data_IF_533354557675
#
_entry.id   IF_533354557675
#
_cell.length_a   1.000
_cell.length_b   1.000
_cell.length_c   1.000
_cell.angle_alpha   90.00
_cell.angle_beta   90.00
_cell.angle_gamma   90.00
#
_symmetry.space_group_name_H-M   'P 1'
#
loop_
_entity.id
_entity.type
_entity.pdbx_description
1 polymer ?
#
# COMPACT_ATOMS: atom_id res chain seq x y z
N UNK A 1 -15.52 12.43 31.44
CA UNK A 1 -15.09 11.86 32.37
C UNK A 1 -14.33 10.60 32.13
N UNK A 2 -14.79 9.71 31.44
CA UNK A 2 -13.87 8.87 31.41
C UNK A 2 -12.46 8.95 30.96
N UNK A 3 -12.17 9.79 30.28
CA UNK A 3 -10.58 9.91 29.65
C UNK A 3 -9.82 10.56 30.78
N UNK A 4 -10.83 11.56 31.43
CA UNK A 4 -9.75 11.74 32.94
C UNK A 4 -9.62 10.21 33.95
N UNK A 5 -10.99 9.92 33.87
CA UNK A 5 -10.20 8.87 35.06
C UNK A 5 -9.90 7.67 34.82
N UNK A 6 -9.44 7.12 33.08
CA UNK A 6 -8.63 6.26 32.01
C UNK A 6 -7.09 6.64 32.21
N UNK A 7 -7.03 8.25 32.94
CA UNK A 7 -5.81 8.28 32.65
C UNK A 7 -5.28 9.18 31.84
N UNK A 8 -6.42 9.35 30.56
CA UNK A 8 -5.80 9.83 29.12
C UNK A 8 -5.13 11.39 29.00
N UNK A 9 -3.57 11.01 28.27
CA UNK A 9 -3.07 11.99 28.18
C UNK A 9 -2.63 12.50 26.81
N UNK A 10 -3.25 12.01 25.50
CA UNK A 10 -3.34 12.02 24.12
C UNK A 10 -4.57 11.63 23.66
N UNK A 11 -5.17 13.02 23.17
CA UNK A 11 -6.93 12.21 21.84
C UNK A 11 -6.55 12.34 20.94
N UNK A 12 -6.34 11.38 20.31
CA UNK A 12 -6.22 11.37 18.57
C UNK A 12 -7.45 11.17 17.79
N UNK A 13 -7.56 12.14 17.36
CA UNK A 13 -8.84 12.43 16.48
C UNK A 13 -9.36 13.07 14.82
N UNK A 14 -10.00 12.69 14.01
CA UNK A 14 -10.43 13.50 12.98
C UNK A 14 -10.54 15.37 13.30
N UNK A 15 -9.89 15.75 12.03
CA UNK A 15 -10.25 17.58 11.90
C UNK A 15 -11.43 18.16 12.14
N UNK A 16 -12.77 17.27 11.93
CA UNK A 16 -14.05 17.28 12.38
C UNK A 16 -14.44 17.83 13.24
N UNK A 17 -13.50 17.76 14.35
CA UNK A 17 -13.81 17.63 16.18
C UNK A 17 -13.20 18.98 17.12
N UNK A 18 -12.13 19.51 15.42
CA UNK A 18 -11.61 20.87 16.26
C UNK A 18 -12.69 22.31 16.68
N UNK A 19 -13.84 22.36 15.71
CA UNK A 19 -14.82 23.42 16.09
C UNK A 19 -15.10 22.69 17.90
N UNK A 20 -15.18 21.80 18.01
CA UNK A 20 -15.52 20.96 19.49
C UNK A 20 -14.64 20.98 20.53
N UNK A 21 -13.47 21.36 20.24
CA UNK A 21 -12.32 21.11 21.12
C UNK A 21 -12.44 22.24 22.20
N UNK A 22 -13.06 23.45 21.79
CA UNK A 22 -12.95 24.69 23.08
C UNK A 22 -14.30 24.17 24.12
N UNK A 23 -15.24 23.43 23.46
CA UNK A 23 -16.34 23.08 24.48
C UNK A 23 -15.63 21.69 25.89
N UNK A 24 -14.73 21.12 25.29
CA UNK A 24 -14.21 19.79 26.09
C UNK A 24 -13.42 21.06 27.02
N UNK A 25 -12.48 21.25 26.59
CA UNK A 25 -11.56 21.79 27.42
C UNK A 25 -12.52 22.81 28.69
N UNK A 26 -13.53 23.86 28.33
CA UNK A 26 -14.49 24.16 29.27
C UNK A 26 -14.57 23.51 30.34
N UNK A 27 -15.18 21.66 29.98
CA UNK A 27 -15.43 21.18 31.21
C UNK A 27 -14.10 20.90 31.86
N UNK A 28 -13.24 20.38 31.40
CA UNK A 28 -12.10 20.20 32.05
C UNK A 28 -11.90 21.18 33.27
N UNK A 29 -11.48 22.21 32.75
CA UNK A 29 -11.54 23.52 33.59
C UNK A 29 -12.34 23.67 34.99
N UNK A 30 -13.80 23.39 34.51
CA UNK A 30 -14.68 23.44 35.36
C UNK A 30 -14.70 22.12 36.31
N UNK A 31 -14.32 21.11 35.81
CA UNK A 31 -13.55 20.16 37.32
C UNK A 31 -12.20 20.65 37.69
N UNK A 32 -11.16 21.56 36.81
CA UNK A 32 -10.09 21.58 37.91
C UNK A 32 -9.43 20.45 37.08
N UNK A 33 -9.50 20.15 36.34
CA UNK A 33 -8.85 18.77 35.32
C UNK A 33 -7.58 19.53 34.44
N UNK A 34 -6.52 18.40 34.08
CA UNK A 34 -5.97 18.90 33.02
C UNK A 34 -6.39 18.20 31.90
N UNK A 35 -6.11 19.33 30.88
CA UNK A 35 -6.85 19.26 29.46
C UNK A 35 -5.69 18.14 28.69
N UNK A 36 -6.37 16.94 28.00
CA UNK A 36 -5.04 16.57 27.65
C UNK A 36 -4.61 17.03 25.82
N UNK A 37 -3.81 16.45 25.55
CA UNK A 37 -2.98 16.83 24.50
C UNK A 37 -3.93 16.17 23.50
N UNK A 38 -4.24 17.45 22.38
CA UNK A 38 -5.27 16.89 21.31
C UNK A 38 -4.51 17.05 19.72
N UNK A 39 -4.63 15.55 19.35
CA UNK A 39 -3.76 15.45 17.80
C UNK A 39 -4.96 15.14 16.66
N UNK A 40 -5.53 16.18 16.00
CA UNK A 40 -6.44 16.32 15.20
C UNK A 40 -5.37 15.73 13.69
N UNK A 41 -5.89 14.71 13.22
CA UNK A 41 -5.50 13.80 11.55
C UNK A 41 -6.00 14.65 10.71
N UNK A 42 -5.14 14.47 9.34
CA UNK A 42 -6.16 15.48 8.73
C UNK A 42 -7.27 14.54 7.90
N UNK A 43 -7.85 14.85 7.04
CA UNK A 43 -9.07 14.28 6.37
C UNK A 43 -8.12 13.32 5.62
N UNK A 44 -8.79 12.41 5.10
CA UNK A 44 -8.43 11.58 3.94
C UNK A 44 -9.71 11.62 2.71
N UNK A 45 -9.30 12.11 1.71
CA UNK A 45 -10.01 12.17 0.22
C UNK A 45 -9.75 11.08 -0.76
N UNK A 46 -10.34 11.23 -1.72
CA UNK A 46 -10.30 10.54 -2.77
C UNK A 46 -9.29 11.14 -3.84
N UNK A 47 -8.99 10.70 -4.98
CA UNK A 47 -8.23 11.87 -6.00
C UNK A 47 -9.29 13.09 -6.22
N UNK A 48 -10.54 12.99 -6.25
CA UNK A 48 -11.18 14.22 -6.78
C UNK A 48 -11.44 14.95 -5.58
N UNK A 49 -9.96 14.86 -4.40
CA UNK A 49 -10.77 15.65 -3.42
C UNK A 49 -11.63 15.56 -2.54
N UNK A 50 -12.53 14.54 -2.32
CA UNK A 50 -13.60 13.91 -1.88
C UNK A 50 -13.40 13.29 -0.82
N UNK A 51 -14.08 13.37 0.39
CA UNK A 51 -14.06 12.87 1.67
C UNK A 51 -14.52 11.43 1.57
N UNK A 52 -13.32 10.65 1.81
CA UNK A 52 -13.46 8.93 1.62
C UNK A 52 -14.61 8.55 2.22
N UNK A 53 -15.21 7.44 1.46
CA UNK A 53 -16.12 7.06 2.03
C UNK A 53 -16.71 5.77 2.13
N UNK A 54 -17.44 4.93 2.97
CA UNK A 54 -17.58 3.30 3.01
C UNK A 54 -18.19 3.08 2.13
N UNK A 55 -19.37 3.95 1.16
CA UNK A 55 -20.06 3.82 0.05
C UNK A 55 -19.04 3.54 -1.50
N UNK A 56 -17.90 4.31 -1.68
CA UNK A 56 -16.98 4.05 -2.39
C UNK A 56 -16.10 2.82 -2.70
N UNK A 57 -16.61 2.23 -1.97
CA UNK A 57 -16.66 0.11 -1.89
C UNK A 57 -15.49 -0.10 -1.58
N UNK A 58 -13.92 0.55 -1.13
CA UNK A 58 -12.58 -0.05 -1.57
C UNK A 58 -11.60 0.56 -0.28
N UNK A 59 -12.27 0.88 0.70
CA UNK A 59 -11.63 1.71 1.76
C UNK A 59 -11.37 1.57 3.12
N UNK A 60 -12.17 -0.02 3.14
CA UNK A 60 -12.18 -0.26 4.88
C UNK A 60 -10.35 -1.16 5.04
N UNK A 61 -10.01 -1.55 5.87
CA UNK A 61 -8.90 -2.90 5.99
C UNK A 61 -9.38 -4.12 5.86
N UNK A 62 -10.10 -4.58 5.73
CA UNK A 62 -10.76 -5.69 5.62
C UNK A 62 -11.18 -6.21 3.92
N UNK A 63 -11.60 -4.88 3.06
CA UNK A 63 -11.45 -4.84 1.88
C UNK A 63 -9.86 -4.82 1.09
N UNK A 64 -9.10 -4.16 1.74
CA UNK A 64 -7.93 -3.98 1.25
C UNK A 64 -7.08 -5.67 1.30
N UNK A 65 -7.28 -6.16 2.32
CA UNK A 65 -6.92 -7.53 2.90
C UNK A 65 -7.71 -8.38 1.51
N UNK A 66 -8.86 -8.40 1.35
CA UNK A 66 -9.34 -9.29 0.26
C UNK A 66 -8.96 -9.10 -0.89
N UNK A 67 -8.93 -7.97 -0.90
CA UNK A 67 -7.88 -7.36 -2.52
C UNK A 67 -6.46 -8.10 -2.67
N UNK A 68 -5.72 -8.82 -1.69
CA UNK A 68 -4.34 -9.07 -1.56
C UNK A 68 -3.15 -8.07 -1.15
N UNK A 69 -3.78 -6.81 -0.37
CA UNK A 69 -2.81 -6.31 0.06
C UNK A 69 -2.16 -6.98 1.53
N UNK A 70 -1.03 -6.73 1.58
CA UNK A 70 -0.08 -7.07 3.00
C UNK A 70 -0.86 -6.16 4.23
N UNK A 71 -1.10 -6.82 5.10
CA UNK A 71 -0.63 -6.05 6.23
C UNK A 71 0.16 -4.93 6.47
N UNK A 72 1.05 -5.26 6.45
CA UNK A 72 2.60 -4.53 6.52
C UNK A 72 2.38 -3.51 5.96
N UNK A 73 2.45 -3.32 4.15
CA UNK A 73 2.41 -2.26 3.19
C UNK A 73 0.94 -1.93 3.25
N UNK A 74 0.06 -1.88 3.95
CA UNK A 74 -1.56 -1.46 4.69
C UNK A 74 -1.00 -0.28 5.76
N UNK A 75 -0.57 -0.84 6.70
CA UNK A 75 -0.35 -0.27 8.09
C UNK A 75 0.72 1.11 7.58
N UNK A 76 2.13 0.54 6.42
CA UNK A 76 2.75 1.24 6.53
C UNK A 76 2.60 2.53 5.41
N UNK A 77 1.29 2.33 4.67
CA UNK A 77 0.99 3.55 3.62
C UNK A 77 0.02 4.34 4.74
N UNK A 78 -1.42 3.37 5.26
CA UNK A 78 -1.64 4.59 6.10
C UNK A 78 -0.98 5.60 7.10
N UNK A 79 0.14 5.42 7.89
CA UNK A 79 1.00 6.23 8.62
C UNK A 79 1.62 7.39 7.49
N UNK A 80 1.63 7.00 6.14
CA UNK A 80 2.07 8.20 5.54
C UNK A 80 1.00 9.14 5.00
N UNK A 81 -0.10 8.82 5.32
CA UNK A 81 -0.94 9.40 4.60
C UNK A 81 -1.13 10.69 5.73
N UNK A 82 -0.80 10.69 6.92
CA UNK A 82 -0.75 12.00 8.29
C UNK A 82 0.40 11.83 8.46
N UNK A 83 1.28 11.20 7.95
CA UNK A 83 2.58 11.96 8.52
C UNK A 83 3.54 11.81 7.63
N UNK A 84 4.93 11.91 7.89
CA UNK A 84 6.29 12.17 7.01
C UNK A 84 7.15 11.93 7.80
N UNK A 85 8.40 10.44 7.76
CA UNK A 85 9.14 10.67 8.41
C UNK A 85 10.31 11.67 7.79
N UNK A 86 11.59 12.11 8.70
CA UNK A 86 12.14 14.00 8.50
C UNK A 86 13.28 12.96 7.57
N UNK A 87 13.58 11.77 7.27
CA UNK A 87 14.71 11.18 6.12
C UNK A 87 13.92 10.84 4.93
N UNK A 88 12.47 11.17 4.98
CA UNK A 88 11.28 10.95 3.67
C UNK A 88 11.39 9.31 3.02
N UNK A 89 12.29 8.23 4.29
CA UNK A 89 12.07 6.71 3.94
C UNK A 89 10.11 6.61 3.62
N UNK A 90 10.50 6.11 2.31
CA UNK A 90 8.89 5.34 2.15
C UNK A 90 8.81 3.93 2.30
N UNK A 91 9.37 2.79 2.46
CA UNK A 91 8.86 1.58 2.73
C UNK A 91 10.05 1.62 4.51
N UNK A 92 8.88 1.30 5.00
CA UNK A 92 9.64 0.61 6.63
C UNK A 92 8.91 -0.23 7.26
N UNK A 93 9.62 -1.25 7.91
CA UNK A 93 8.98 -2.24 8.92
C UNK A 93 8.04 -1.40 9.73
N UNK A 94 7.17 -2.53 10.61
CA UNK A 94 6.50 -2.04 11.65
C UNK A 94 7.30 -1.41 12.92
N UNK A 95 8.78 -1.67 13.50
CA UNK A 95 9.58 -1.53 14.28
C UNK A 95 10.47 -0.32 13.43
N UNK A 96 10.89 0.07 12.53
CA UNK A 96 10.87 1.44 12.09
C UNK A 96 10.10 2.68 11.68
N UNK A 97 8.65 2.14 11.80
CA UNK A 97 7.71 3.12 12.10
C UNK A 97 7.38 3.65 13.30
N UNK A 98 7.43 2.56 14.27
CA UNK A 98 7.59 3.15 15.92
C UNK A 98 8.44 3.66 16.19
N UNK A 99 9.70 3.47 15.84
CA UNK A 99 11.05 4.14 16.45
C UNK A 99 11.10 5.20 15.23
N UNK A 100 10.91 5.43 14.40
CA UNK A 100 10.70 6.87 13.50
C UNK A 100 9.40 8.01 13.59
N UNK A 101 8.10 7.50 14.41
CA UNK A 101 6.92 8.31 14.55
C UNK A 101 7.27 8.98 15.64
N UNK A 102 6.79 10.70 14.70
CA UNK A 102 6.43 11.64 15.99
C UNK A 102 5.55 12.40 15.48
N UNK A 103 4.50 12.41 16.49
CA UNK A 103 2.93 13.22 15.97
C UNK A 103 3.47 14.19 15.77
N UNK A 104 4.36 15.28 16.22
CA UNK A 104 4.76 16.72 15.88
C UNK A 104 5.22 16.94 14.47
N UNK A 105 5.80 15.83 13.57
CA UNK A 105 5.53 15.84 12.12
C UNK A 105 4.01 15.02 11.39
N UNK A 106 3.34 15.35 12.28
CA UNK A 106 1.92 15.14 11.72
C UNK A 106 1.45 16.58 10.69
N UNK A 107 1.07 15.78 9.36
CA UNK A 107 0.79 16.97 8.14
C UNK A 107 -1.09 17.58 8.50
N UNK A 108 -0.95 18.82 8.06
CA UNK A 108 -2.29 19.63 8.40
C UNK A 108 -3.23 19.56 7.41
N UNK A 109 -2.30 19.36 5.85
CA UNK A 109 -3.31 19.42 4.74
C UNK A 109 -4.06 18.13 4.50
N UNK A 110 -5.05 18.01 4.09
CA UNK A 110 -5.76 16.45 3.82
C UNK A 110 -4.82 15.97 3.02
N UNK A 111 -5.07 14.60 3.11
CA UNK A 111 -4.06 13.66 2.04
C UNK A 111 -5.04 12.58 1.03
N UNK A 112 -4.80 12.77 0.58
CA UNK A 112 -5.03 11.89 -0.75
C UNK A 112 -5.10 10.50 -0.35
N UNK A 113 -5.80 9.41 -0.82
CA UNK A 113 -5.68 8.13 -0.90
C UNK A 113 -5.18 7.60 -2.31
N UNK A 114 -3.97 7.53 -2.58
CA UNK A 114 -3.66 6.80 -3.63
C UNK A 114 -3.40 5.53 -3.58
N UNK A 115 -4.23 4.97 -4.44
CA UNK A 115 -4.00 3.60 -4.40
C UNK A 115 -3.30 2.85 -5.36
N UNK A 116 -2.50 4.03 -6.18
CA UNK A 116 -1.42 2.83 -7.26
C UNK A 116 -0.72 3.42 -6.50
N UNK A 117 -0.05 4.24 -5.62
CA UNK A 117 1.20 4.63 -4.73
C UNK A 117 1.01 2.94 -3.77
N UNK A 118 -0.39 2.69 -3.17
CA UNK A 118 -0.56 1.73 -2.23
C UNK A 118 -0.05 0.07 -2.97
N UNK A 119 -0.32 0.16 -4.18
CA UNK A 119 -0.01 -1.05 -5.05
C UNK A 119 1.50 -1.09 -5.18
N UNK A 120 2.03 0.04 -5.39
CA UNK A 120 4.07 -0.23 -5.89
C UNK A 120 4.13 -0.18 -4.72
N UNK A 121 3.99 0.13 -3.26
CA UNK A 121 3.99 -0.29 -1.93
C UNK A 121 3.89 -1.68 -1.67
N UNK A 122 3.10 -2.55 -1.69
CA UNK A 122 2.86 -3.62 -1.84
C UNK A 122 3.43 -4.42 -2.07
N UNK A 123 3.85 -3.84 -3.72
CA UNK A 123 4.91 -4.64 -4.45
C UNK A 123 6.07 -4.68 -4.16
N UNK A 124 7.01 -3.69 -3.50
CA UNK A 124 8.01 -3.25 -2.42
C UNK A 124 8.07 -4.63 -1.77
N UNK A 125 6.95 -5.05 -0.94
CA UNK A 125 7.34 -5.59 0.40
C UNK A 125 7.02 -7.24 -0.33
N UNK A 126 6.52 -7.34 -1.06
CA UNK A 126 6.08 -8.87 -1.73
C UNK A 126 8.29 -8.85 -2.50
N UNK A 127 8.47 -8.50 -3.28
CA UNK A 127 10.14 -8.47 -3.88
C UNK A 127 10.54 -8.43 -2.55
N UNK A 128 10.54 -8.44 -1.31
CA UNK A 128 11.63 -8.46 -0.21
C UNK A 128 11.25 -9.14 0.65
N UNK A 129 10.16 -9.98 0.64
CA UNK A 129 9.72 -11.07 1.35
C UNK A 129 10.37 -12.43 1.35
N UNK A 130 10.72 -13.31 2.21
CA UNK A 130 11.19 -14.27 2.20
C UNK A 130 10.14 -15.50 0.96
N UNK A 131 11.18 -16.40 0.14
CA UNK A 131 10.22 -16.91 -0.93
C UNK A 131 9.64 -17.85 -0.14
N UNK A 132 9.94 -18.75 0.98
CA UNK A 132 9.08 -20.04 1.59
C UNK A 132 7.32 -19.31 1.53
N UNK A 133 7.74 -18.24 2.41
CA UNK A 133 6.37 -17.31 2.77
C UNK A 133 5.44 -16.79 1.44
N UNK A 134 5.97 -16.04 0.65
CA UNK A 134 5.36 -15.44 -0.79
C UNK A 134 4.86 -17.30 -1.38
N UNK A 135 5.43 -18.30 -1.25
CA UNK A 135 5.44 -19.62 -2.32
C UNK A 135 4.21 -19.69 -1.25
N UNK A 136 4.08 -19.71 0.00
CA UNK A 136 2.83 -20.40 0.72
C UNK A 136 1.70 -19.28 0.25
N UNK A 137 2.14 -17.89 0.27
CA UNK A 137 0.95 -17.02 -0.22
C UNK A 137 0.23 -17.01 -1.49
N UNK A 138 1.11 -17.20 -2.40
CA UNK A 138 0.80 -17.83 -3.79
C UNK A 138 0.11 -18.55 -4.37
N UNK A 139 0.78 -20.32 -4.00
CA UNK A 139 -0.05 -21.19 -3.85
C UNK A 139 -1.35 -21.09 -4.70
N UNK A 140 -1.94 -20.35 -3.66
CA UNK A 140 -3.53 -20.77 -4.02
C UNK A 140 -4.19 -20.17 -5.60
N UNK A 141 -3.08 -19.03 -5.54
CA UNK A 141 -3.82 -18.33 -6.61
C UNK A 141 -3.10 -19.10 -8.24
N UNK A 142 -1.95 -19.66 -7.72
CA UNK A 142 -1.27 -20.44 -9.19
C UNK A 142 -1.82 -21.38 -9.16
N UNK A 143 -2.93 -22.43 -8.61
CA UNK A 143 -3.26 -23.51 -8.29
C UNK A 143 -4.70 -23.18 -9.48
N UNK A 144 -5.34 -22.43 -9.18
CA UNK A 144 -6.80 -21.56 -10.01
C UNK A 144 -5.87 -21.42 -11.37
N UNK A 145 -4.97 -21.18 -12.23
CA UNK A 145 -4.84 -20.91 -13.31
C UNK A 145 -4.01 -21.94 -13.65
N UNK A 146 -2.92 -23.15 -13.23
CA UNK A 146 -1.99 -24.27 -13.41
C UNK A 146 -2.35 -25.24 -13.40
N UNK A 147 -2.87 -25.55 -14.27
CA UNK A 147 -4.06 -27.10 -13.92
C UNK A 147 -2.50 -28.47 -14.23
N UNK A 148 -1.53 -28.23 -15.61
CA UNK A 148 -0.86 -29.13 -15.91
C UNK A 148 0.51 -29.17 -14.74
N UNK A 149 1.27 -30.49 -15.24
CA UNK A 149 2.18 -30.79 -13.80
C UNK A 149 3.42 -29.66 -14.23
N UNK A 150 3.64 -28.15 -13.89
CA UNK A 150 4.73 -27.80 -13.73
C UNK A 150 5.30 -27.76 -12.39
N UNK A 151 6.72 -27.31 -12.50
CA UNK A 151 7.47 -26.75 -11.01
C UNK A 151 6.47 -25.28 -10.63
N UNK A 152 5.49 -25.45 -10.03
CA UNK A 152 5.17 -24.30 -9.40
C UNK A 152 5.88 -23.60 -8.42
N UNK A 153 7.38 -23.73 -7.73
CA UNK A 153 8.01 -23.05 -7.24
C UNK A 153 8.54 -21.66 -8.66
N UNK A 154 9.26 -22.48 -9.14
CA UNK A 154 9.93 -22.00 -10.47
C UNK A 154 8.91 -20.67 -11.01
N UNK A 155 7.70 -21.43 -10.94
CA UNK A 155 6.51 -20.37 -11.51
C UNK A 155 6.44 -18.66 -10.25
N UNK A 156 6.37 -19.63 -9.04
CA UNK A 156 6.14 -18.38 -8.21
C UNK A 156 7.69 -17.62 -8.28
N UNK A 157 8.83 -18.19 -8.28
CA UNK A 157 10.20 -17.43 -8.04
C UNK A 157 10.08 -16.46 -9.58
N UNK A 158 9.12 -16.31 -10.67
CA UNK A 158 9.18 -15.79 -11.50
C UNK A 158 8.27 -14.76 -11.23
N UNK A 159 7.09 -14.88 -10.91
CA UNK A 159 6.52 -13.53 -10.07
C UNK A 159 6.57 -12.80 -9.26
N UNK A 160 7.08 -13.47 -8.00
CA UNK A 160 7.23 -12.75 -7.15
C UNK A 160 7.76 -11.07 -7.72
N UNK A 161 8.41 -10.84 -8.13
CA UNK A 161 9.38 -9.78 -8.45
C UNK A 161 8.30 -8.74 -9.17
N UNK A 162 7.37 -9.18 -10.09
CA UNK A 162 6.69 -8.97 -11.19
C UNK A 162 4.98 -7.99 -10.62
N UNK A 163 4.47 -8.50 -9.96
CA UNK A 163 3.39 -8.55 -9.05
C UNK A 163 3.52 -7.72 -8.01
N UNK A 164 2.25 -6.43 -7.91
CA UNK A 164 2.19 -5.77 -6.44
C UNK A 164 0.81 -6.00 -5.80
N UNK A 165 0.03 -6.92 -6.16
CA UNK A 165 -0.98 -7.77 -5.34
C UNK A 165 -1.37 -9.24 -5.76
N UNK A 166 -1.40 -10.00 -4.88
CA UNK A 166 -1.41 -11.42 -4.99
C UNK A 166 -2.67 -11.79 -6.24
N UNK A 167 -3.85 -11.33 -6.08
CA UNK A 167 -4.59 -11.90 -7.79
C UNK A 167 -3.72 -10.91 -9.38
N UNK A 168 -2.82 -10.83 -9.07
CA UNK A 168 -2.14 -10.21 -10.46
C UNK A 168 -1.74 -11.57 -10.75
N UNK A 169 -1.36 -12.36 -10.13
CA UNK A 169 -0.17 -13.69 -10.33
C UNK A 169 -1.56 -14.19 -11.75
N UNK A 170 -2.49 -14.09 -11.95
CA UNK A 170 -3.36 -14.89 -12.77
C UNK A 170 -3.46 -14.31 -14.40
N UNK A 171 -3.12 -13.27 -14.22
CA UNK A 171 -2.30 -12.55 -15.05
C UNK A 171 -1.18 -12.39 -15.58
N UNK A 172 -0.53 -12.97 -14.81
CA UNK A 172 1.25 -13.15 -15.22
C UNK A 172 1.60 -14.47 -15.71
N UNK A 173 0.68 -15.82 -15.08
CA UNK A 173 0.91 -17.02 -15.29
C UNK A 173 0.11 -17.72 -16.62
N UNK A 174 -1.18 -17.00 -17.26
CA UNK A 174 -2.26 -17.76 -17.90
C UNK A 174 -1.73 -17.93 -19.00
N UNK A 175 -0.47 -17.67 -19.47
CA UNK A 175 0.35 -18.31 -20.83
C UNK A 175 0.91 -19.64 -20.90
N UNK A 176 0.88 -20.31 -19.59
CA UNK A 176 1.21 -21.84 -19.25
C UNK A 176 0.18 -22.84 -19.49
N UNK A 177 -0.97 -21.82 -19.77
CA UNK A 177 -2.27 -22.78 -20.02
C UNK A 177 -2.53 -22.71 -21.58
N UNK A 178 -2.55 -21.45 -21.77
CA UNK A 178 -3.00 -20.93 -23.15
C UNK A 178 -2.50 -20.09 -23.42
N UNK A 179 -1.61 -19.69 -24.83
CA UNK A 179 -1.24 -18.80 -25.77
C UNK A 179 -1.97 -18.00 -26.34
N UNK A 180 -2.26 -16.41 -25.46
CA UNK A 180 -2.92 -15.24 -25.90
C UNK A 180 -2.84 -15.00 -27.38
N UNK A 181 -4.13 -14.80 -28.17
CA UNK A 181 -3.68 -14.16 -29.61
C UNK A 181 -3.04 -13.22 -29.37
N UNK A 182 -1.70 -13.13 -30.16
CA UNK A 182 -1.11 -12.22 -30.10
C UNK A 182 -1.09 -11.68 -31.84
N UNK A 183 -0.73 -10.42 -31.99
CA UNK A 183 -0.68 -10.01 -33.28
C UNK A 183 1.01 -10.46 -33.96
N UNK A 184 1.29 -10.88 -35.07
CA UNK A 184 2.76 -11.46 -35.52
C UNK A 184 3.49 -10.42 -35.66
N UNK A 185 2.70 -8.92 -35.98
CA UNK A 185 3.66 -7.94 -36.32
C UNK A 185 4.88 -7.11 -34.82
N UNK A 186 4.11 -7.45 -34.03
CA UNK A 186 5.07 -7.47 -32.86
C UNK A 186 6.52 -8.17 -32.69
N UNK A 187 6.50 -9.24 -33.41
CA UNK A 187 7.76 -9.83 -33.63
C UNK A 187 8.87 -9.16 -34.62
N UNK A 188 8.14 -8.31 -35.52
CA UNK A 188 8.52 -7.82 -36.66
C UNK A 188 9.54 -6.35 -35.94
N UNK A 189 8.79 -6.16 -35.40
CA UNK A 189 9.14 -4.94 -33.94
C UNK A 189 10.66 -4.80 -33.10
N UNK A 190 10.11 -6.14 -32.85
CA UNK A 190 11.24 -6.82 -32.05
C UNK A 190 12.42 -7.39 -33.40
N UNK A 191 12.59 -7.77 -34.18
CA UNK A 191 13.46 -8.17 -34.88
C UNK A 191 14.17 -7.04 -35.44
N UNK A 192 13.90 -5.65 -35.64
CA UNK A 192 14.20 -4.87 -35.99
C UNK A 192 15.62 -4.05 -35.03
N UNK A 193 14.76 -3.94 -33.72
CA UNK A 193 16.05 -3.61 -32.76
C UNK A 193 16.94 -4.60 -32.61
N UNK A 194 16.99 -6.04 -33.00
CA UNK A 194 17.95 -6.81 -32.91
C UNK A 194 19.06 -6.77 -33.72
N UNK A 195 19.08 -6.23 -35.27
CA UNK A 195 19.86 -6.40 -36.50
C UNK A 195 20.25 -5.22 -36.53
N UNK A 196 19.77 -4.47 -36.15
CA UNK A 196 20.40 -2.65 -36.44
C UNK A 196 22.09 -2.64 -35.84
N UNK A 197 22.20 -3.13 -34.29
CA UNK A 197 23.54 -3.05 -34.05
C UNK A 197 24.72 -3.71 -34.75
N UNK A 198 24.69 -4.61 -35.62
CA UNK A 198 25.35 -5.43 -36.07
C UNK A 198 25.44 -4.66 -37.62
N UNK A 199 24.91 -3.73 -38.44
CA UNK A 199 25.20 -3.06 -39.36
C UNK A 199 26.57 -1.90 -39.24
N UNK A 200 26.57 -1.65 -38.18
CA UNK A 200 27.47 -0.20 -37.50
C UNK A 200 28.98 -1.05 -37.42
N UNK A 201 29.34 -2.12 -37.54
CA UNK A 201 30.77 -2.97 -37.92
C UNK A 201 30.89 -3.35 -39.20
N UNK A 202 30.74 -2.76 -39.92
CA UNK A 202 31.58 -3.03 -41.21
C UNK A 202 31.90 -2.03 -42.04
N UNK A 203 32.17 -0.73 -41.54
CA UNK A 203 33.00 0.32 -42.59
C UNK A 203 34.12 0.90 -41.51
N UNK A 204 35.48 0.32 -41.82
CA UNK A 204 36.78 0.96 -42.22
C UNK A 204 37.92 -0.22 -41.94
#
# INVERSE_FOLDING_TARGET
VDDHLMGITHVVRGNEYLSSSPKYNRLYEAFGWEVPVYIHCPLITDENHQKLSKRCGHSSFEDLVEQGFLTEAIVNFVALLGWSPADNQEIMTLEELVEKFDYHHMNKSPAVFDYTKLKWMNGEYIKKMDFDKFYGMALPYIKEVITKDYDLKKIAHMVQTRIEIFPDIRDHIDFFEELPEYDVAMYTLSLIHISEPTRHLRIS
#
